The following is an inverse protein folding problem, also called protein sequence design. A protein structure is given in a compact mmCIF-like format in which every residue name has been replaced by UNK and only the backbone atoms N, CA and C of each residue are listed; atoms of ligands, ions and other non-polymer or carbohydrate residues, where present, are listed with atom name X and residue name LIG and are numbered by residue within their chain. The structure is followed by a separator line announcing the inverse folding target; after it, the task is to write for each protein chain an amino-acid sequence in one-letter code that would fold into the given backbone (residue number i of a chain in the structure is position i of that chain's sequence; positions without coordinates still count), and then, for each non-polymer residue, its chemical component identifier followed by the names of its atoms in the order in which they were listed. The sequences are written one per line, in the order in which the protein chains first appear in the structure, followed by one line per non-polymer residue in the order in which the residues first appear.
data_IF_298436398968
#
_entry.id   IF_298436398968
#
_cell.length_a   1.000
_cell.length_b   1.000
_cell.length_c   1.000
_cell.angle_alpha   90.00
_cell.angle_beta   90.00
_cell.angle_gamma   90.00
#
_symmetry.space_group_name_H-M   'P 1'
#
loop_
_entity.id
_entity.type
_entity.pdbx_description
1 polymer ?
#
# COMPACT_ATOMS: atom_id res chain seq x y z
N UNK A 1 18.49 -15.82 10.86
CA UNK A 1 17.97 -14.64 9.57
C UNK A 1 18.54 -13.63 10.46
N UNK A 2 19.54 -12.81 9.53
CA UNK A 2 19.56 -10.92 9.53
C UNK A 2 18.53 -10.29 9.12
N UNK A 3 17.63 -9.51 9.86
CA UNK A 3 17.07 -8.47 9.70
C UNK A 3 18.08 -7.11 9.03
N UNK A 4 18.14 -6.65 8.00
CA UNK A 4 18.25 -5.24 7.58
C UNK A 4 17.34 -3.84 7.50
N UNK A 5 17.90 -2.78 8.47
CA UNK A 5 17.31 -2.06 8.88
C UNK A 5 18.14 -0.91 8.80
N UNK A 6 17.29 0.37 8.25
CA UNK A 6 18.01 1.76 8.45
C UNK A 6 17.47 2.73 9.72
N UNK A 7 16.06 1.99 10.16
CA UNK A 7 16.21 2.65 11.82
C UNK A 7 16.96 2.19 12.61
N UNK A 8 18.02 2.62 13.64
CA UNK A 8 18.69 2.19 14.18
C UNK A 8 17.60 1.92 15.80
N UNK A 9 16.80 2.90 16.17
CA UNK A 9 15.74 2.61 17.12
C UNK A 9 14.99 1.38 16.61
N UNK A 10 14.60 0.93 15.85
CA UNK A 10 13.71 -0.40 15.23
C UNK A 10 14.74 -1.78 15.60
N UNK A 11 16.27 -1.11 15.41
CA UNK A 11 17.11 -2.55 15.30
C UNK A 11 17.62 -2.57 16.79
N UNK A 12 17.59 -1.62 17.76
CA UNK A 12 18.19 -1.78 19.33
C UNK A 12 16.58 -2.51 19.80
N UNK A 13 15.51 -1.78 19.07
CA UNK A 13 14.01 -2.04 19.81
C UNK A 13 14.03 -4.15 19.58
N UNK A 14 14.35 -4.27 18.43
CA UNK A 14 14.30 -5.56 18.27
C UNK A 14 15.50 -6.36 18.86
N UNK A 15 16.54 -6.40 19.01
CA UNK A 15 17.59 -6.95 19.62
C UNK A 15 17.28 -6.82 21.35
N UNK A 16 17.04 -6.10 21.53
CA UNK A 16 16.23 -6.18 23.26
C UNK A 16 14.86 -6.65 23.64
N UNK A 17 14.51 -7.21 22.55
CA UNK A 17 12.82 -7.57 22.88
C UNK A 17 12.26 -6.55 23.50
N UNK A 18 11.82 -5.35 23.16
CA UNK A 18 10.94 -4.94 24.20
C UNK A 18 11.99 -3.45 24.29
N UNK A 19 10.74 -2.67 24.90
CA UNK A 19 11.34 -1.49 25.43
C UNK A 19 9.72 -0.94 26.58
N UNK A 20 9.91 0.02 26.43
CA UNK A 20 8.72 1.06 27.60
C UNK A 20 7.57 1.14 26.98
N UNK A 21 7.76 1.30 25.32
CA UNK A 21 6.50 1.45 25.19
C UNK A 21 5.15 -0.11 24.39
N UNK A 22 3.77 0.24 25.29
CA UNK A 22 3.31 -0.93 25.19
C UNK A 22 2.74 -1.21 23.69
N UNK A 23 2.32 -0.61 22.75
CA UNK A 23 2.04 -0.54 21.62
C UNK A 23 3.04 -1.54 21.11
N UNK A 24 4.25 -0.54 21.13
CA UNK A 24 5.70 -1.90 20.78
C UNK A 24 5.75 -2.57 20.89
N UNK A 25 5.76 -2.99 22.35
CA UNK A 25 5.86 -4.33 23.04
C UNK A 25 5.17 -5.21 22.67
N UNK A 26 3.47 -5.00 22.12
CA UNK A 26 2.47 -5.87 21.16
C UNK A 26 2.96 -6.37 20.40
N UNK A 27 3.24 -5.17 18.85
CA UNK A 27 4.00 -5.89 17.86
C UNK A 27 5.16 -6.68 17.83
N UNK A 28 6.44 -7.02 19.21
CA UNK A 28 7.65 -7.55 19.14
C UNK A 28 6.77 -8.90 19.93
N UNK A 29 5.88 -8.82 20.73
CA UNK A 29 5.74 -10.13 21.33
C UNK A 29 4.80 -11.11 19.88
N UNK A 30 4.32 -10.30 18.45
CA UNK A 30 3.59 -11.43 17.61
C UNK A 30 4.93 -11.49 16.69
N UNK A 31 6.09 -10.92 16.61
CA UNK A 31 7.06 -11.25 15.49
C UNK A 31 7.91 -12.61 16.43
N UNK A 32 7.96 -12.23 17.54
CA UNK A 32 8.82 -12.67 18.62
C UNK A 32 8.01 -14.50 18.14
N UNK A 33 6.67 -14.52 18.83
CA UNK A 33 5.63 -16.11 18.88
C UNK A 33 6.12 -16.69 17.16
N UNK A 34 5.67 -15.45 16.00
CA UNK A 34 6.43 -16.19 15.06
C UNK A 34 7.56 -16.90 14.34
N UNK A 35 8.61 -15.92 15.08
CA UNK A 35 10.11 -16.46 14.85
C UNK A 35 10.27 -18.14 15.81
N UNK A 36 9.35 -18.16 17.09
CA UNK A 36 9.60 -19.13 17.78
C UNK A 36 8.63 -20.08 16.98
N UNK A 37 7.87 -19.96 16.76
CA UNK A 37 6.83 -21.09 16.29
C UNK A 37 7.06 -21.34 15.09
N UNK A 38 8.91 -20.94 14.23
CA UNK A 38 9.03 -21.32 12.67
C UNK A 38 10.52 -21.62 12.88
N UNK A 39 11.30 -21.66 14.42
CA UNK A 39 12.63 -21.98 14.78
C UNK A 39 13.47 -20.82 13.95
N UNK A 40 13.09 -19.63 13.96
CA UNK A 40 14.08 -18.70 13.57
C UNK A 40 14.10 -17.86 14.34
N UNK A 41 15.68 -17.78 14.43
CA UNK A 41 16.38 -17.06 15.19
C UNK A 41 16.71 -15.70 14.45
N UNK A 42 16.26 -14.32 14.92
CA UNK A 42 15.94 -13.31 14.56
C UNK A 42 16.89 -12.53 14.86
N UNK A 43 18.33 -11.81 14.00
CA UNK A 43 18.78 -10.93 14.71
C UNK A 43 19.09 -9.59 13.81
N UNK A 44 18.83 -8.57 14.33
CA UNK A 44 18.34 -6.95 13.85
C UNK A 44 20.00 -6.41 13.29
N UNK A 45 20.34 -6.14 12.23
CA UNK A 45 21.46 -5.00 12.02
C UNK A 45 21.35 -3.69 11.35
N UNK A 46 21.90 -2.73 11.90
CA UNK A 46 21.81 -1.47 10.93
C UNK A 46 22.08 -2.18 9.32
N UNK A 47 21.35 -1.19 8.82
CA UNK A 47 21.79 -1.06 7.06
C UNK A 47 22.18 0.51 7.08
N UNK A 48 22.95 1.17 6.47
CA UNK A 48 22.74 2.81 6.09
C UNK A 48 21.91 2.92 5.03
N UNK A 49 21.20 4.05 4.93
CA UNK A 49 20.38 4.74 4.28
C UNK A 49 20.46 4.60 2.54
N UNK A 50 21.79 4.49 2.00
CA UNK A 50 22.16 4.65 0.78
C UNK A 50 22.37 3.21 0.34
N UNK A 51 22.65 2.21 1.07
CA UNK A 51 21.91 0.69 0.86
C UNK A 51 20.50 0.24 1.06
N UNK A 52 19.83 0.71 1.99
CA UNK A 52 18.65 0.78 1.83
C UNK A 52 17.67 1.02 0.47
N UNK A 53 18.23 1.82 -0.14
CA UNK A 53 17.51 2.42 -1.13
C UNK A 53 15.82 1.71 -1.76
N UNK A 54 16.08 -0.16 -2.09
CA UNK A 54 14.90 -0.84 -2.60
C UNK A 54 14.01 -0.65 -1.33
N UNK A 55 13.91 -1.27 0.07
CA UNK A 55 13.39 -1.23 1.01
C UNK A 55 12.51 0.25 0.81
N UNK A 56 13.09 1.48 0.98
CA UNK A 56 12.13 2.71 1.05
C UNK A 56 11.63 3.22 0.05
N UNK A 57 12.54 2.91 -1.49
CA UNK A 57 11.69 3.13 -2.40
C UNK A 57 10.04 2.00 -2.45
N UNK A 58 10.07 1.16 -1.92
CA UNK A 58 8.95 -0.15 -1.28
C UNK A 58 8.27 0.56 -0.82
N UNK A 59 9.04 1.02 0.36
CA UNK A 59 7.59 1.99 1.56
C UNK A 59 7.16 3.12 1.22
N UNK A 60 7.80 3.48 -0.09
CA UNK A 60 6.89 5.02 -0.30
C UNK A 60 5.66 4.89 -1.33
N UNK A 61 5.37 3.12 -2.41
CA UNK A 61 4.36 2.74 -2.77
C UNK A 61 3.18 2.07 -2.38
N UNK A 62 3.97 2.07 -0.78
CA UNK A 62 2.74 1.28 0.34
C UNK A 62 1.83 2.24 0.71
N UNK A 63 2.23 3.65 1.47
CA UNK A 63 0.83 4.96 1.68
C UNK A 63 0.11 5.25 0.94
N UNK A 64 0.64 5.50 -0.07
CA UNK A 64 0.20 6.72 -1.24
C UNK A 64 -1.08 5.60 -2.29
N UNK A 65 -1.05 4.08 -2.13
CA UNK A 65 -1.76 3.30 -3.19
C UNK A 65 -3.27 3.39 -2.58
N UNK A 66 -3.01 3.25 -1.19
CA UNK A 66 -4.12 2.95 -0.49
C UNK A 66 -5.55 3.87 -0.17
N UNK A 67 -4.71 5.27 -0.60
CA UNK A 67 -5.72 6.71 -0.28
C UNK A 67 -7.02 6.30 -1.50
N UNK A 68 -8.48 6.84 -0.78
CA UNK A 68 -9.74 6.43 -1.77
C UNK A 68 -10.37 7.95 -1.14
N UNK A 69 -11.29 8.07 -1.97
CA UNK A 69 -12.42 9.45 -1.63
C UNK A 69 -13.54 8.62 -0.36
N UNK A 70 -13.38 9.65 0.56
CA UNK A 70 -14.77 9.19 1.46
C UNK A 70 -15.93 8.65 0.66
N UNK A 71 -16.89 7.59 1.66
CA UNK A 71 -17.91 6.33 0.58
C UNK A 71 -18.87 7.73 0.23
N UNK A 72 -19.28 8.76 1.22
CA UNK A 72 -20.39 9.59 1.57
C UNK A 72 -20.21 10.49 0.52
N UNK A 73 -18.88 11.19 0.14
CA UNK A 73 -18.42 11.94 -0.94
C UNK A 73 -18.78 10.97 -2.58
N UNK A 74 -17.96 10.03 -2.15
CA UNK A 74 -18.55 9.17 -3.78
C UNK A 74 -20.11 9.13 -3.91
N UNK A 75 -20.70 8.57 -3.05
CA UNK A 75 -22.12 8.06 -3.31
C UNK A 75 -22.91 9.40 -3.97
N UNK A 76 -22.71 10.40 -3.25
CA UNK A 76 -23.05 11.90 -3.79
C UNK A 76 -22.84 12.42 -5.46
N UNK A 77 -21.58 11.49 -5.48
CA UNK A 77 -20.75 12.05 -6.98
C UNK A 77 -21.64 11.44 -7.83
N UNK A 78 -21.74 9.90 -7.40
CA UNK A 78 -22.69 8.56 -8.78
C UNK A 78 -24.16 9.09 -8.62
N UNK A 79 -24.63 10.17 -7.59
CA UNK A 79 -25.85 10.00 -7.44
C UNK A 79 -25.79 11.21 -8.86
N UNK A 80 -24.98 12.15 -8.81
CA UNK A 80 -25.06 13.61 -9.50
C UNK A 80 -24.57 12.80 -11.19
N UNK A 81 -23.34 11.69 -11.10
CA UNK A 81 -22.80 11.57 -12.71
C UNK A 81 -22.73 9.90 -12.73
N UNK A 82 -23.69 9.07 -12.27
CA UNK A 82 -23.33 7.78 -12.35
C UNK A 82 -24.35 7.37 -12.84
N UNK A 83 -24.70 6.08 -13.02
CA UNK A 83 -23.92 5.02 -12.53
C UNK A 83 -22.68 5.18 -12.68
N UNK A 84 -21.45 4.66 -11.89
CA UNK A 84 -20.44 4.41 -12.34
C UNK A 84 -19.84 2.91 -11.96
N UNK A 85 -19.38 1.96 -13.14
CA UNK A 85 -19.38 0.66 -13.59
C UNK A 85 -17.93 0.33 -12.56
N UNK A 86 -16.71 0.82 -13.15
CA UNK A 86 -15.51 0.14 -12.82
C UNK A 86 -14.86 0.80 -12.09
N UNK A 87 -14.37 1.31 -10.88
CA UNK A 87 -13.68 2.03 -10.25
C UNK A 87 -11.58 1.62 -11.06
N UNK A 88 -11.89 2.44 -11.71
CA UNK A 88 -10.21 2.04 -12.78
C UNK A 88 -8.95 2.43 -11.88
N UNK A 89 -8.95 2.71 -10.61
CA UNK A 89 -7.86 3.23 -9.65
C UNK A 89 -7.96 2.70 -8.49
N UNK A 90 -7.88 1.45 -7.76
CA UNK A 90 -7.89 0.88 -6.68
C UNK A 90 -7.47 -0.58 -6.66
N UNK A 91 -7.49 -0.07 -5.45
CA UNK A 91 -6.90 -1.98 -4.62
C UNK A 91 -8.12 -2.57 -3.99
N UNK A 92 -8.16 -3.83 -3.29
CA UNK A 92 -9.04 -4.52 -3.23
C UNK A 92 -9.69 -3.75 -1.92
N UNK A 93 -8.71 -3.30 -1.33
CA UNK A 93 -8.93 -2.61 -0.21
C UNK A 93 -9.35 -1.33 -0.10
N UNK A 94 -9.71 -0.46 -1.31
CA UNK A 94 -9.99 1.15 -1.19
C UNK A 94 -11.00 0.80 -2.55
N UNK A 95 -11.05 -0.47 -3.22
CA UNK A 95 -12.27 -0.17 -3.99
C UNK A 95 -13.68 0.57 -3.72
N UNK A 96 -14.21 1.80 -4.13
CA UNK A 96 -15.28 1.88 -4.56
C UNK A 96 -17.04 1.12 -5.19
N UNK A 97 -16.11 0.73 -6.09
CA UNK A 97 -17.30 -0.61 -6.63
C UNK A 97 -17.05 -2.17 -6.24
N UNK A 98 -17.45 -2.83 -7.28
CA UNK A 98 -17.71 -4.26 -6.75
C UNK A 98 -16.31 -4.55 -8.20
N UNK A 99 -16.34 -3.77 -9.39
CA UNK A 99 -15.54 -3.95 -10.44
C UNK A 99 -14.12 -2.79 -10.09
N UNK A 100 -13.41 -3.51 -10.16
CA UNK A 100 -12.29 -2.43 -9.84
C UNK A 100 -10.66 -3.13 -10.71
N UNK A 101 -9.98 -1.97 -10.91
CA UNK A 101 -8.77 -2.42 -11.62
C UNK A 101 -7.63 -1.93 -10.86
N UNK A 102 -6.53 -2.69 -10.81
CA UNK A 102 -5.30 -2.37 -9.64
C UNK A 102 -4.66 -2.62 -10.05
N UNK A 103 -3.21 -1.52 -10.09
CA UNK A 103 -1.61 -1.67 -10.13
C UNK A 103 -1.51 -3.26 -10.72
N UNK A 104 -1.78 -3.56 -9.24
CA UNK A 104 -0.72 -5.35 -8.87
C UNK A 104 -2.27 -6.23 -8.85
N UNK A 105 -1.75 -7.55 -9.67
CA UNK A 105 -2.53 -8.50 -9.07
C UNK A 105 -3.23 -8.58 -7.89
N UNK A 106 -4.49 -8.64 -7.74
CA UNK A 106 -5.49 -9.03 -6.84
C UNK A 106 -6.31 -9.75 -7.33
N UNK A 107 -6.86 -10.62 -5.91
CA UNK A 107 -7.60 -11.72 -6.56
C UNK A 107 -9.49 -11.01 -6.35
N UNK A 108 -10.45 -10.80 -7.64
CA UNK A 108 -11.35 -10.70 -7.75
C UNK A 108 -11.28 -9.17 -8.76
N UNK A 109 -10.20 -8.71 -9.21
CA UNK A 109 -9.67 -7.69 -10.06
C UNK A 109 -10.10 -7.76 -11.61
N UNK A 110 -11.07 -7.03 -12.00
CA UNK A 110 -11.33 -7.25 -13.49
C UNK A 110 -10.01 -7.04 -14.57
N UNK A 111 -9.25 -5.93 -14.49
CA UNK A 111 -7.96 -5.90 -15.27
C UNK A 111 -6.85 -5.48 -14.47
N UNK A 112 -5.96 -5.68 -15.19
CA UNK A 112 -4.42 -5.07 -14.45
C UNK A 112 -3.71 -4.50 -15.18
N UNK A 113 -3.56 -3.02 -14.44
CA UNK A 113 -2.97 -2.02 -15.26
C UNK A 113 -4.02 -0.90 -15.94
N UNK A 114 -4.90 -0.23 -15.55
CA UNK A 114 -6.04 0.55 -16.50
C UNK A 114 -5.67 1.59 -17.23
N UNK A 115 -4.48 1.80 -17.48
CA UNK A 115 -3.67 2.46 -18.41
C UNK A 115 -3.68 2.45 -19.65
N UNK A 116 -3.38 1.00 -19.69
CA UNK A 116 -3.28 -0.35 -20.64
C UNK A 116 -4.61 0.01 -21.27
N UNK A 117 -5.86 -0.08 -20.45
CA UNK A 117 -7.07 -0.62 -21.23
C UNK A 117 -8.05 0.44 -22.01
N UNK A 118 -8.53 -0.14 -23.37
CA UNK A 118 -9.86 1.16 -23.56
C UNK A 118 -10.84 1.38 -22.70
N UNK A 119 -11.02 3.24 -22.58
CA UNK A 119 -12.16 3.44 -21.56
C UNK A 119 -13.23 3.41 -22.20
N UNK A 120 -13.46 2.77 -23.59
CA UNK A 120 -14.77 3.42 -24.08
C UNK A 120 -16.43 2.54 -23.77
N UNK A 121 -17.06 3.03 -23.73
CA UNK A 121 -18.11 2.21 -23.40
C UNK A 121 -18.93 2.23 -22.11
N UNK A 122 -17.86 2.85 -20.98
CA UNK A 122 -18.02 2.64 -19.45
C UNK A 122 -17.97 3.81 -19.27
N UNK A 123 -18.87 3.97 -17.51
CA UNK A 123 -18.87 5.48 -16.98
C UNK A 123 -18.25 5.03 -15.60
N UNK A 124 -16.59 5.52 -15.96
CA UNK A 124 -15.50 5.10 -15.30
C UNK A 124 -15.81 5.32 -13.97
N UNK A 125 -15.35 5.06 -12.79
CA UNK A 125 -15.41 5.89 -11.30
C UNK A 125 -13.41 5.91 -11.68
N UNK A 126 -12.81 7.41 -11.59
CA UNK A 126 -10.94 7.31 -11.43
C UNK A 126 -10.96 8.29 -10.58
N UNK A 127 -9.96 7.69 -9.61
CA UNK A 127 -8.85 8.52 -8.49
C UNK A 127 -8.03 7.96 -8.03
N UNK A 128 -7.28 9.32 -9.05
CA UNK A 128 -5.64 9.14 -9.10
C UNK A 128 -5.19 9.18 -8.07
N UNK A 129 -4.23 7.99 -7.62
CA UNK A 129 -2.87 8.05 -6.97
C UNK A 129 -2.15 9.12 -6.93
N UNK A 130 -1.99 9.74 -5.87
CA UNK A 130 -1.27 10.88 -5.68
C UNK A 130 -0.42 11.22 -6.21
N UNK A 131 1.06 9.40 -6.03
CA UNK A 131 2.06 9.57 -6.99
C UNK A 131 1.92 9.78 -8.37
N UNK A 132 0.63 9.29 -9.21
CA UNK A 132 0.84 9.77 -10.18
C UNK A 132 -0.01 10.96 -11.14
N UNK A 133 -0.35 11.54 -10.35
CA UNK A 133 -0.87 13.15 -10.12
C UNK A 133 0.26 13.81 -11.40
N UNK A 134 1.37 13.79 -10.42
CA UNK A 134 2.42 14.05 -11.08
C UNK A 134 2.92 13.70 -12.24
N UNK A 135 3.00 12.41 -12.54
CA UNK A 135 3.22 11.65 -14.02
C UNK A 135 2.60 12.03 -14.89
N UNK A 136 1.19 11.48 -14.81
CA UNK A 136 -0.24 12.79 -15.63
C UNK A 136 -0.14 14.04 -16.27
N UNK A 137 0.58 14.85 -15.25
CA UNK A 137 0.84 15.91 -15.44
C UNK A 137 2.05 16.12 -16.57
N UNK A 138 3.19 15.37 -16.51
CA UNK A 138 4.53 15.51 -16.90
C UNK A 138 3.84 14.78 -18.67
N UNK A 139 2.94 14.20 -18.72
CA UNK A 139 2.64 13.97 -20.50
C UNK A 139 1.41 14.83 -20.95
N UNK A 140 0.53 15.54 -20.46
CA UNK A 140 0.03 16.11 -20.84
C UNK A 140 -0.15 17.61 -20.66
N UNK A 141 1.70 18.03 -21.05
CA UNK A 141 2.15 19.24 -20.80
C UNK A 141 3.43 19.37 -22.37
#
# INVERSE_FOLDING_TARGET
MHLLCNNITTVVYMNKFGGCNICLNWVMKKIFNFTQTHGITLLARHLPSDLNGQADQLSCLLPQHKWSVHLSIFQALNCCWGPHLVDCMALKSNALLPQFNSRFWEHNMEVVNTLLQPWQGENNWVVLPVVLLLVIARLLC
#
